data_IF_669949597131
#
_entry.id   IF_669949597131
#
_cell.length_a   1.000
_cell.length_b   1.000
_cell.length_c   1.000
_cell.angle_alpha   90.00
_cell.angle_beta   90.00
_cell.angle_gamma   90.00
#
_symmetry.space_group_name_H-M   'P 1'
#
loop_
_entity.id
_entity.type
_entity.pdbx_description
1 polymer ?
#
# COMPACT_ATOMS: atom_id res chain seq x y z
N UNK A 1 -17.65 5.49 -21.62
CA UNK A 1 -16.89 5.01 -21.65
C UNK A 1 -16.56 3.77 -20.77
N UNK A 2 -16.56 3.51 -19.52
CA UNK A 2 -16.27 2.43 -18.65
C UNK A 2 -16.53 1.35 -19.28
N UNK A 3 -17.61 0.65 -19.71
CA UNK A 3 -18.17 -0.41 -19.51
C UNK A 3 -17.24 -0.87 -21.29
N UNK A 4 -17.00 -0.31 -21.99
CA UNK A 4 -16.01 -0.45 -23.25
C UNK A 4 -14.63 -0.58 -22.74
N UNK A 5 -14.64 -0.23 -21.92
CA UNK A 5 -12.87 -0.18 -21.45
C UNK A 5 -13.07 -2.04 -20.82
N UNK A 6 -13.74 -1.86 -20.00
CA UNK A 6 -14.10 -3.39 -19.22
C UNK A 6 -14.29 -4.53 -20.10
N UNK A 7 -15.34 -4.36 -21.54
CA UNK A 7 -15.32 -5.18 -22.19
C UNK A 7 -13.86 -5.72 -22.74
N UNK A 8 -13.27 -4.28 -23.03
CA UNK A 8 -11.83 -4.26 -24.08
C UNK A 8 -10.53 -5.05 -22.88
N UNK A 9 -10.27 -4.66 -21.89
CA UNK A 9 -9.27 -5.47 -20.96
C UNK A 9 -9.70 -6.99 -20.74
N UNK A 10 -10.78 -7.21 -20.58
CA UNK A 10 -11.56 -8.25 -20.95
C UNK A 10 -10.79 -9.19 -21.75
N UNK A 11 -11.10 -9.08 -23.02
CA UNK A 11 -10.60 -10.01 -23.95
C UNK A 11 -9.25 -10.01 -23.96
N UNK A 12 -8.21 -9.69 -23.43
CA UNK A 12 -6.50 -9.41 -22.97
C UNK A 12 -5.91 -8.74 -24.40
N UNK A 13 -6.42 -7.97 -25.33
CA UNK A 13 -5.63 -7.48 -26.49
C UNK A 13 -5.34 -6.35 -25.91
N UNK A 14 -4.22 -5.69 -26.10
CA UNK A 14 -3.67 -4.55 -25.95
C UNK A 14 -3.99 -3.34 -27.18
N UNK A 15 -5.04 -2.93 -27.38
CA UNK A 15 -4.98 -1.95 -28.97
C UNK A 15 -5.08 -0.31 -28.39
N UNK A 16 -4.73 0.32 -29.51
CA UNK A 16 -4.52 1.77 -29.18
C UNK A 16 -5.82 2.64 -28.19
N UNK A 17 -7.02 2.09 -28.29
CA UNK A 17 -8.10 2.55 -28.01
C UNK A 17 -8.13 1.91 -26.18
N UNK A 18 -7.74 0.63 -26.10
CA UNK A 18 -7.34 0.82 -24.61
C UNK A 18 -6.42 0.83 -23.62
N UNK A 19 -4.67 1.42 -24.71
CA UNK A 19 -4.43 2.24 -23.95
C UNK A 19 -4.59 3.56 -24.11
N UNK A 20 -5.12 4.58 -24.73
CA UNK A 20 -5.59 5.67 -24.77
C UNK A 20 -6.58 5.80 -23.63
N UNK A 21 -7.61 4.76 -23.20
CA UNK A 21 -8.48 4.56 -22.29
C UNK A 21 -7.88 4.09 -20.84
N UNK A 22 -6.85 3.60 -20.48
CA UNK A 22 -6.19 3.45 -19.41
C UNK A 22 -5.66 4.02 -18.95
N UNK A 23 -5.04 5.57 -20.06
CA UNK A 23 -4.53 6.76 -19.77
C UNK A 23 -5.11 7.91 -19.20
N UNK A 24 -6.63 8.04 -20.34
CA UNK A 24 -7.70 8.71 -19.44
C UNK A 24 -8.07 8.42 -18.35
N UNK A 25 -8.40 6.87 -18.01
CA UNK A 25 -8.65 6.70 -16.78
C UNK A 25 -7.46 6.88 -15.41
N UNK A 26 -6.13 6.82 -15.88
CA UNK A 26 -4.90 6.91 -14.69
C UNK A 26 -5.13 8.57 -14.18
N UNK A 27 -5.29 9.01 -15.40
CA UNK A 27 -5.24 11.07 -15.45
C UNK A 27 -5.97 11.34 -14.26
N UNK A 28 -7.47 10.99 -14.58
CA UNK A 28 -8.51 11.46 -14.34
C UNK A 28 -9.11 10.63 -13.04
N UNK A 29 -8.43 9.85 -12.60
CA UNK A 29 -7.86 9.52 -11.02
C UNK A 29 -6.73 9.50 -10.49
N UNK A 30 -5.92 10.27 -10.72
CA UNK A 30 -4.60 10.49 -10.57
C UNK A 30 -3.65 8.91 -10.25
N UNK A 31 -4.25 7.82 -10.70
CA UNK A 31 -4.23 6.29 -10.17
C UNK A 31 -2.38 6.22 -10.75
N UNK A 32 -1.40 5.74 -9.88
CA UNK A 32 -0.17 5.16 -9.89
C UNK A 32 0.23 4.39 -11.27
N UNK A 33 1.54 4.84 -11.95
CA UNK A 33 1.35 3.84 -12.85
C UNK A 33 1.85 2.42 -12.74
N UNK A 34 2.65 1.79 -12.07
CA UNK A 34 2.40 0.98 -11.59
C UNK A 34 1.12 -0.17 -11.27
N UNK A 35 0.12 0.30 -10.96
CA UNK A 35 -1.16 -0.40 -10.49
C UNK A 35 -1.23 -0.96 -11.71
N UNK A 36 -1.71 -2.18 -11.47
CA UNK A 36 -2.30 -3.49 -12.58
C UNK A 36 -3.82 -2.86 -12.94
N UNK A 37 -4.31 -2.21 -14.26
CA UNK A 37 -5.52 -1.80 -14.28
C UNK A 37 -6.72 -2.53 -14.43
N UNK A 38 -6.06 -3.38 -15.12
CA UNK A 38 -7.15 -4.82 -15.00
C UNK A 38 -7.53 -5.06 -13.87
N UNK A 39 -7.06 -5.36 -13.32
CA UNK A 39 -6.72 -6.30 -11.73
C UNK A 39 -7.67 -4.73 -10.78
N UNK A 40 -7.20 -3.74 -11.27
CA UNK A 40 -8.68 -2.84 -10.50
C UNK A 40 -9.49 -2.50 -11.09
N UNK A 41 -9.73 -2.45 -12.59
CA UNK A 41 -11.31 -2.67 -13.15
C UNK A 41 -12.17 -3.90 -12.42
N UNK A 42 -11.41 -4.60 -12.69
CA UNK A 42 -12.34 -5.74 -11.48
C UNK A 42 -12.39 -5.98 -10.23
N UNK A 43 -12.19 -4.80 -9.50
CA UNK A 43 -12.15 -4.75 -7.95
C UNK A 43 -13.58 -4.60 -7.31
N UNK A 44 -13.57 -4.46 -6.69
CA UNK A 44 -15.15 -4.47 -5.97
C UNK A 44 -15.53 -2.88 -5.47
N UNK A 45 -16.41 -2.65 -5.81
CA UNK A 45 -17.26 -0.95 -5.80
C UNK A 45 -17.30 -1.03 -4.01
N UNK A 46 -17.56 -0.34 -3.28
CA UNK A 46 -17.82 0.38 -2.26
C UNK A 46 -18.65 1.28 -2.07
N UNK A 47 -19.79 1.05 -1.93
CA UNK A 47 -20.66 2.34 -1.44
C UNK A 47 -19.93 2.99 -0.33
N UNK A 48 -20.53 4.04 -0.53
CA UNK A 48 -20.05 5.43 1.17
C UNK A 48 -21.34 4.59 1.94
N UNK A 49 -20.46 4.58 2.51
CA UNK A 49 -21.31 4.00 4.43
C UNK A 49 -21.29 4.18 5.36
N UNK A 50 -19.66 3.88 5.72
CA UNK A 50 -19.10 3.74 7.21
C UNK A 50 -17.54 4.40 6.80
N UNK A 51 -17.47 5.82 7.79
CA UNK A 51 -16.49 6.33 8.17
C UNK A 51 -16.68 7.78 7.25
N UNK A 52 -17.69 8.19 6.91
CA UNK A 52 -17.70 10.11 5.95
C UNK A 52 -17.40 10.30 5.17
N UNK A 53 -17.09 8.97 4.12
CA UNK A 53 -16.34 8.88 2.38
C UNK A 53 -18.19 9.27 1.62
N UNK A 54 -17.78 10.18 0.94
CA UNK A 54 -19.42 10.60 0.26
C UNK A 54 -18.91 10.34 -1.43
N UNK A 55 -17.99 9.56 -1.54
CA UNK A 55 -17.78 8.73 -3.03
C UNK A 55 -17.89 7.24 -2.92
N UNK A 56 -18.16 6.59 -4.16
CA UNK A 56 -17.53 5.50 -4.57
C UNK A 56 -16.63 5.25 -5.07
N UNK A 57 -15.76 4.36 -3.84
CA UNK A 57 -14.60 3.93 -4.24
C UNK A 57 -14.40 2.39 -4.90
N UNK A 58 -12.70 1.65 -6.06
CA UNK A 58 -12.77 0.55 -6.27
C UNK A 58 -11.40 0.28 -5.11
N UNK A 59 -12.05 -1.19 -4.95
CA UNK A 59 -10.90 -1.78 -4.16
C UNK A 59 -10.54 -3.04 -4.67
N UNK A 60 -8.95 -3.09 -5.11
CA UNK A 60 -8.97 -4.64 -5.47
C UNK A 60 -7.82 -5.07 -5.18
N UNK A 61 -7.10 -6.05 -4.95
CA UNK A 61 -6.22 -7.23 -4.12
C UNK A 61 -5.47 -7.77 -5.66
N UNK A 62 -4.15 -7.27 -5.67
CA UNK A 62 -3.33 -8.38 -6.84
C UNK A 62 -2.38 -9.01 -6.32
N UNK A 63 -1.95 -10.48 -6.32
CA UNK A 63 -1.43 -11.05 -5.95
C UNK A 63 0.11 -10.93 -6.03
N UNK A 64 1.15 -10.59 -5.56
CA UNK A 64 2.42 -9.87 -6.05
C UNK A 64 3.13 -11.00 -6.69
N UNK A 65 3.97 -10.50 -7.52
CA UNK A 65 4.98 -11.89 -8.00
C UNK A 65 5.94 -12.30 -7.52
N UNK A 66 7.04 -13.40 -7.42
CA UNK A 66 7.78 -13.97 -6.43
C UNK A 66 9.17 -12.97 -6.14
N UNK A 67 9.32 -12.06 -7.14
CA UNK A 67 10.65 -10.84 -6.70
C UNK A 67 9.62 -9.90 -5.81
N UNK A 68 8.59 -10.04 -5.63
CA UNK A 68 8.16 -8.61 -4.77
C UNK A 68 7.97 -9.38 -3.67
N UNK A 69 7.59 -10.82 -3.56
CA UNK A 69 7.39 -11.79 -2.43
C UNK A 69 8.87 -11.73 -1.49
N UNK A 70 10.03 -12.09 -2.06
CA UNK A 70 11.68 -12.03 -1.66
C UNK A 70 11.91 -10.50 -1.01
N UNK A 71 12.08 -9.55 -1.91
CA UNK A 71 11.61 -8.40 -1.52
C UNK A 71 11.39 -8.12 -0.30
N UNK A 72 10.27 -8.65 0.27
CA UNK A 72 9.22 -8.08 1.38
C UNK A 72 9.78 -9.51 2.46
N UNK A 73 10.06 -10.48 1.78
CA UNK A 73 10.84 -11.53 2.80
C UNK A 73 12.19 -10.50 3.40
N UNK A 74 12.57 -10.57 2.73
CA UNK A 74 13.92 -9.83 2.81
C UNK A 74 14.16 -8.52 4.22
N UNK A 75 12.50 -7.64 3.96
CA UNK A 75 12.84 -6.57 4.44
C UNK A 75 12.44 -6.94 5.87
N UNK A 76 11.43 -8.23 6.64
CA UNK A 76 11.34 -8.56 7.35
C UNK A 76 12.62 -9.41 8.26
N UNK A 77 13.09 -10.17 7.48
CA UNK A 77 14.44 -10.87 7.95
C UNK A 77 15.40 -9.86 8.67
N UNK A 78 15.69 -8.82 7.78
CA UNK A 78 16.51 -7.60 8.19
C UNK A 78 16.24 -6.96 9.10
N UNK A 79 14.92 -6.36 9.32
CA UNK A 79 14.12 -6.19 11.07
C UNK A 79 13.86 -6.97 11.48
N UNK A 80 13.78 -7.72 11.50
CA UNK A 80 13.35 -8.78 12.76
C UNK A 80 14.53 -8.56 13.99
N UNK A 81 13.49 -8.36 14.89
CA UNK A 81 14.04 -8.29 16.36
C UNK A 81 13.42 -8.97 16.96
N UNK A 82 14.42 -10.23 17.64
CA UNK A 82 13.44 -11.33 18.60
C UNK A 82 13.44 -10.48 19.74
N UNK A 83 11.93 -9.89 20.33
CA UNK A 83 11.77 -9.22 21.55
C UNK A 83 11.03 -9.66 22.10
N UNK A 84 11.44 -10.64 23.71
CA UNK A 84 10.02 -11.03 24.71
C UNK A 84 9.25 -9.96 24.77
N UNK A 85 7.86 -10.01 24.89
CA UNK A 85 7.09 -8.81 24.89
C UNK A 85 6.29 -9.76 26.13
N UNK A 86 5.68 -8.32 27.24
CA UNK A 86 5.40 -8.87 28.95
C UNK A 86 3.70 -10.29 28.55
N UNK A 87 2.77 -10.10 27.35
CA UNK A 87 1.79 -10.02 27.01
C UNK A 87 2.13 -11.94 26.30
N UNK A 88 2.72 -12.11 26.19
CA UNK A 88 3.32 -13.80 25.26
C UNK A 88 2.96 -14.75 26.89
N UNK A 89 3.30 -14.38 27.90
CA UNK A 89 2.61 -15.04 29.19
C UNK A 89 3.44 -16.61 29.27
N UNK A 90 4.91 -16.58 28.58
CA UNK A 90 5.33 -17.70 28.76
C UNK A 90 5.41 -18.38 27.04
N UNK A 91 4.73 -18.05 26.10
CA UNK A 91 4.89 -18.69 25.13
C UNK A 91 6.12 -18.08 23.99
N UNK A 92 6.43 -19.42 23.43
CA UNK A 92 7.59 -19.07 22.16
C UNK A 92 7.68 -18.28 21.79
N UNK A 93 9.08 -17.34 21.33
CA UNK A 93 8.89 -16.62 20.21
C UNK A 93 9.82 -16.54 19.13
N UNK A 94 9.51 -16.64 17.99
CA UNK A 94 9.50 -17.36 16.45
C UNK A 94 10.65 -16.80 16.61
N UNK A 95 11.54 -17.75 15.57
CA UNK A 95 13.03 -17.57 14.97
C UNK A 95 12.97 -16.52 13.81
N UNK A 96 11.98 -16.68 13.33
CA UNK A 96 11.84 -16.11 11.77
C UNK A 96 10.47 -15.91 11.81
N UNK A 97 9.95 -14.45 10.68
CA UNK A 97 8.67 -14.83 9.81
C UNK A 97 8.67 -15.20 8.71
N UNK A 98 7.76 -16.37 8.32
CA UNK A 98 8.10 -16.66 6.80
C UNK A 98 6.95 -16.30 5.48
N UNK A 99 6.84 -15.46 4.85
CA UNK A 99 5.87 -14.32 4.04
C UNK A 99 4.90 -15.36 3.32
N UNK A 100 4.15 -15.99 3.12
CA UNK A 100 3.29 -17.10 2.26
C UNK A 100 3.00 -16.35 1.38
N UNK A 101 2.12 -14.45 1.41
CA UNK A 101 1.52 -14.16 0.18
C UNK A 101 1.56 -12.24 0.62
N UNK A 102 1.31 -12.24 -0.80
CA UNK A 102 1.77 -10.50 -0.74
C UNK A 102 1.24 -10.11 -1.57
N UNK A 103 0.06 -9.26 -0.78
CA UNK A 103 -1.18 -8.70 -1.90
C UNK A 103 -0.85 -7.17 -2.10
N UNK A 104 -0.88 -6.30 -3.54
CA UNK A 104 -1.08 -5.13 -3.31
C UNK A 104 -2.53 -4.63 -2.76
N UNK A 105 -2.52 -3.95 -2.65
CA UNK A 105 -3.98 -3.18 -1.96
C UNK A 105 -4.37 -2.12 -2.85
N UNK A 106 -5.19 -1.86 -4.22
CA UNK A 106 -5.51 -0.89 -5.11
C UNK A 106 -6.42 -0.24 -4.71
N UNK A 107 -6.61 0.91 -3.62
CA UNK A 107 -7.80 1.75 -3.45
C UNK A 107 -7.59 2.82 -4.25
N UNK A 108 -9.01 3.31 -4.77
CA UNK A 108 -8.46 4.64 -5.52
C UNK A 108 -8.88 5.69 -4.89
N UNK A 109 -9.86 5.84 -3.81
CA UNK A 109 -10.27 6.58 -2.72
C UNK A 109 -8.94 7.15 -1.52
N UNK A 110 -8.54 6.20 -1.13
CA UNK A 110 -7.43 6.03 -0.27
C UNK A 110 -6.24 6.30 -0.79
N UNK A 111 -5.64 6.26 -2.27
CA UNK A 111 -4.66 6.48 -3.07
C UNK A 111 -4.97 8.24 -2.75
N UNK A 112 -5.54 7.89 -3.50
CA UNK A 112 -6.02 9.73 -3.69
C UNK A 112 -5.77 10.91 -2.70
N UNK A 113 -6.40 10.52 -1.48
CA UNK A 113 -6.77 11.08 -0.18
C UNK A 113 -4.91 10.89 0.33
N UNK A 114 -4.07 10.51 0.09
CA UNK A 114 -2.73 9.71 0.33
C UNK A 114 -2.22 10.97 -0.54
N UNK A 115 -1.85 10.82 -1.78
CA UNK A 115 -1.37 11.87 -3.04
C UNK A 115 -1.76 12.99 -2.53
N UNK A 116 -3.06 13.51 -2.22
CA UNK A 116 -3.25 14.85 -1.95
C UNK A 116 -2.36 15.58 -0.84
N UNK A 117 -2.27 14.50 0.26
CA UNK A 117 -1.78 14.73 1.60
C UNK A 117 -0.34 14.91 1.56
N UNK A 118 0.28 14.27 0.83
CA UNK A 118 1.63 14.43 0.24
C UNK A 118 1.84 15.59 -0.51
N UNK A 119 1.12 15.79 -1.56
CA UNK A 119 1.66 16.91 -2.19
C UNK A 119 1.03 18.05 -1.17
N UNK A 120 0.57 18.08 0.18
CA UNK A 120 0.31 18.92 1.12
C UNK A 120 1.97 19.31 1.54
N UNK A 121 2.22 17.97 2.37
CA UNK A 121 3.40 17.86 2.77
C UNK A 121 5.02 18.31 2.17
N UNK A 122 4.88 18.33 0.34
CA UNK A 122 6.06 18.83 -0.37
C UNK A 122 5.70 19.97 -0.81
N UNK A 123 4.63 21.35 -0.09
CA UNK A 123 4.29 22.49 -0.43
C UNK A 123 4.60 22.97 1.12
N UNK A 124 4.64 22.26 1.87
CA UNK A 124 4.72 22.85 3.77
C UNK A 124 6.30 22.63 3.44
N UNK A 125 7.20 21.37 3.18
CA UNK A 125 8.49 21.53 3.01
C UNK A 125 9.22 23.09 2.29
N UNK A 126 8.60 23.52 1.67
CA UNK A 126 9.36 24.45 0.60
C UNK A 126 10.73 24.04 0.44
N UNK A 127 10.71 22.82 -0.62
CA UNK A 127 11.91 22.46 -1.12
C UNK A 127 13.16 22.26 0.29
N UNK A 128 12.66 22.25 1.37
CA UNK A 128 13.31 21.28 2.85
C UNK A 128 12.79 20.11 1.99
N UNK A 129 14.64 18.85 2.04
CA UNK A 129 14.57 18.07 2.29
C UNK A 129 14.57 17.09 3.97
N UNK A 130 13.37 17.21 4.39
CA UNK A 130 13.44 16.97 5.60
C UNK A 130 13.76 15.04 5.84
N UNK A 131 14.46 14.91 6.60
CA UNK A 131 14.68 13.09 6.80
C UNK A 131 15.38 12.65 8.21
N UNK A 132 14.39 11.89 8.39
CA UNK A 132 15.00 11.05 9.82
C UNK A 132 16.38 10.56 9.79
N UNK A 133 17.21 11.19 10.95
CA UNK A 133 18.56 10.90 11.76
C UNK A 133 18.24 9.20 11.62
N UNK A 134 19.75 9.23 10.82
CA UNK A 134 19.79 7.60 10.58
C UNK A 134 18.97 6.57 9.60
N UNK A 135 18.08 7.36 8.75
CA UNK A 135 16.97 7.31 8.20
C UNK A 135 16.28 5.68 8.98
N UNK A 136 15.11 4.91 8.53
CA UNK A 136 14.60 3.68 8.83
C UNK A 136 14.87 2.16 8.44
N UNK A 137 15.47 1.42 9.53
CA UNK A 137 16.15 -0.04 9.03
C UNK A 137 15.44 -0.47 7.75
N UNK A 138 13.99 -0.08 7.49
CA UNK A 138 13.29 -0.60 6.25
C UNK A 138 14.05 -0.09 5.15
N UNK A 139 14.10 1.66 4.87
CA UNK A 139 15.12 2.08 3.59
C UNK A 139 16.39 1.84 3.54
N UNK A 140 17.06 1.87 5.02
CA UNK A 140 18.64 1.56 4.46
C UNK A 140 18.69 0.00 4.29
N UNK A 141 17.61 -0.73 4.27
CA UNK A 141 18.21 -2.29 4.06
C UNK A 141 17.74 -2.39 2.54
N UNK A 142 16.70 -1.52 1.74
CA UNK A 142 16.56 -1.41 0.49
C UNK A 142 17.40 -0.86 -0.06
N UNK A 143 17.78 0.10 0.32
CA UNK A 143 19.41 1.32 -0.41
C UNK A 143 20.54 0.04 -0.08
N UNK A 144 20.86 -0.19 0.89
CA UNK A 144 21.73 -0.91 0.67
C UNK A 144 21.91 -2.31 -0.14
N UNK A 145 20.94 -3.21 -0.43
CA UNK A 145 20.79 -4.37 -1.20
C UNK A 145 19.78 -3.61 -2.10
N UNK A 146 20.01 -2.39 -2.46
CA UNK A 146 19.51 -1.81 -4.30
C UNK A 146 17.87 -3.03 -4.48
N UNK A 147 17.28 -3.16 -3.75
CA UNK A 147 15.79 -3.81 -3.89
C UNK A 147 14.83 -2.66 -4.72
N UNK A 148 14.64 -3.50 -5.86
CA UNK A 148 13.75 -2.41 -6.89
C UNK A 148 12.58 -3.08 -6.76
N UNK A 149 12.77 -3.93 -6.50
CA UNK A 149 10.80 -4.63 -6.94
C UNK A 149 9.95 -4.05 -5.98
N UNK A 150 10.21 -3.37 -5.33
CA UNK A 150 8.86 -2.52 -4.37
C UNK A 150 9.05 -1.06 -5.33
N UNK A 151 7.86 -0.71 -5.27
CA UNK A 151 7.58 1.04 -5.82
C UNK A 151 8.34 2.13 -5.28
N UNK A 152 9.02 3.00 -5.93
CA UNK A 152 9.83 3.97 -5.62
C UNK A 152 9.05 5.11 -4.74
N UNK A 153 9.61 5.77 -3.77
CA UNK A 153 8.89 6.62 -2.76
C UNK A 153 9.64 8.01 -3.28
N UNK A 154 8.88 8.87 -2.67
CA UNK A 154 9.39 10.29 -2.73
C UNK A 154 9.88 10.76 -1.37
N UNK A 155 11.88 10.73 -1.54
CA UNK A 155 12.20 11.44 -0.75
C UNK A 155 12.49 12.79 -0.73
N UNK A 156 11.80 13.41 -1.27
CA UNK A 156 11.61 15.02 -1.18
C UNK A 156 10.73 15.36 -0.34
N UNK A 157 9.60 14.28 0.45
CA UNK A 157 8.56 14.63 1.30
C UNK A 157 8.61 13.47 2.14
N UNK A 158 9.98 12.47 2.66
CA UNK A 158 10.31 12.02 3.57
C UNK A 158 9.44 10.52 3.43
N UNK A 159 9.24 10.22 2.54
CA UNK A 159 7.74 9.08 2.43
C UNK A 159 9.00 7.56 2.57
N UNK A 160 8.43 7.03 3.23
CA UNK A 160 9.22 5.60 4.17
C UNK A 160 8.46 4.30 4.13
N UNK A 161 8.75 3.51 3.52
CA UNK A 161 7.88 1.93 3.99
C UNK A 161 8.10 1.43 5.51
N UNK A 162 7.00 1.26 5.93
CA UNK A 162 6.67 1.19 7.58
C UNK A 162 5.96 -0.25 7.80
N UNK A 163 5.88 -1.28 8.93
CA UNK A 163 5.49 -2.50 9.59
C UNK A 163 3.94 -1.94 10.10
N UNK A 164 3.06 -2.13 9.13
CA UNK A 164 1.84 -1.94 10.68
C UNK A 164 1.37 -3.45 10.95
N UNK A 165 1.32 -4.08 12.26
CA UNK A 165 0.82 -5.20 12.40
C UNK A 165 -0.72 -5.48 13.06
N UNK A 166 -1.15 -5.99 12.62
CA UNK A 166 -2.89 -5.91 12.85
C UNK A 166 -3.40 -7.30 12.65
N UNK A 167 -4.36 -7.41 12.87
CA UNK A 167 -5.44 -8.20 12.41
C UNK A 167 -6.21 -8.46 11.44
N UNK A 168 -6.14 -10.00 11.09
CA UNK A 168 -6.79 -9.93 9.12
C UNK A 168 -8.02 -9.65 9.34
N UNK A 169 -8.81 -8.87 10.21
CA UNK A 169 -10.24 -8.54 9.83
C UNK A 169 -9.82 -6.94 9.82
N UNK A 170 -8.90 -6.54 10.92
CA UNK A 170 -8.91 -4.82 11.18
C UNK A 170 -7.71 -4.51 9.15
N UNK A 171 -6.90 -5.43 9.13
CA UNK A 171 -6.06 -5.43 7.73
C UNK A 171 -7.42 -4.88 6.84
N UNK A 172 -8.15 -5.66 6.55
CA UNK A 172 -9.55 -5.47 5.57
C UNK A 172 -10.25 -4.50 5.66
N UNK A 173 -10.20 -4.04 7.02
CA UNK A 173 -11.19 -2.59 7.85
C UNK A 173 -10.14 -1.50 7.40
N UNK A 174 -8.47 -1.61 7.13
CA UNK A 174 -7.69 -0.71 6.88
C UNK A 174 -7.40 -0.21 5.44
N UNK A 175 -7.56 -1.27 4.59
CA UNK A 175 -7.52 -1.44 3.20
C UNK A 175 -8.70 -0.57 2.57
N UNK A 176 -9.80 -0.91 3.33
CA UNK A 176 -11.49 -0.38 2.43
C UNK A 176 -11.28 1.26 3.15
N UNK A 177 -11.31 1.47 4.15
CA UNK A 177 -11.42 2.52 4.79
C UNK A 177 -10.12 3.36 5.60
N UNK A 178 -9.19 3.13 4.93
CA UNK A 178 -7.81 3.96 5.57
C UNK A 178 -7.87 3.45 6.93
N UNK A 179 -6.64 3.96 8.23
CA UNK A 179 -6.46 4.29 9.19
C UNK A 179 -7.17 5.09 9.81
N UNK A 180 -7.76 4.92 10.82
CA UNK A 180 -8.36 5.51 11.23
C UNK A 180 -7.91 5.66 12.74
N UNK A 181 -7.36 7.25 12.92
CA UNK A 181 -7.40 7.94 14.84
C UNK A 181 -8.07 7.53 15.20
N UNK A 182 -8.84 7.50 15.33
CA UNK A 182 -9.81 6.94 16.53
C UNK A 182 -10.12 5.80 17.35
N UNK A 183 -9.00 4.80 16.38
CA UNK A 183 -9.00 3.59 17.11
C UNK A 183 -7.43 3.11 17.66
N UNK A 184 -6.13 4.35 17.57
CA UNK A 184 -5.02 4.41 18.15
C UNK A 184 -5.18 4.22 19.65
N UNK A 185 -4.66 3.43 20.17
CA UNK A 185 -4.75 3.34 21.69
C UNK A 185 -5.77 2.37 22.35
N UNK A 186 -6.81 1.99 21.27
CA UNK A 186 -8.11 0.87 21.75
C UNK A 186 -7.44 -0.55 22.11
N UNK A 187 -6.69 -0.76 21.71
CA UNK A 187 -6.15 -2.15 21.68
C UNK A 187 -4.77 -2.14 22.05
N UNK A 188 -4.68 -1.36 23.31
CA UNK A 188 -3.23 -1.22 23.89
C UNK A 188 -2.82 -2.88 24.00
N UNK A 189 -1.50 -3.09 24.01
CA UNK A 189 -0.49 -4.64 24.21
C UNK A 189 -1.47 -5.57 23.14
N UNK A 190 -2.32 -5.64 22.35
CA UNK A 190 -2.80 -6.89 21.66
C UNK A 190 -2.36 -6.64 19.95
N UNK A 191 -1.33 -7.41 19.91
CA UNK A 191 -0.71 -8.03 18.39
C UNK A 191 -0.54 -9.59 18.60
#
# INVERSE_FOLDING_TARGET
VRTALFQALARGAVTPETSEAEQRLRAGRQLPSDWDIRAYCGGQRLEGGEGGRQSSTVIAYEEQPPQVIQAVQSLLDATYRKVYTRDRRGAPIPDRFVVKKVHRVMNDQVWREYAGTRDKVRAACGGSNPSVPDGTQTMNHLEKNRVTALPSLDAGVNEHWLFHGTTGAAAKGIAENDFRLDFSGSNAGTL
#
